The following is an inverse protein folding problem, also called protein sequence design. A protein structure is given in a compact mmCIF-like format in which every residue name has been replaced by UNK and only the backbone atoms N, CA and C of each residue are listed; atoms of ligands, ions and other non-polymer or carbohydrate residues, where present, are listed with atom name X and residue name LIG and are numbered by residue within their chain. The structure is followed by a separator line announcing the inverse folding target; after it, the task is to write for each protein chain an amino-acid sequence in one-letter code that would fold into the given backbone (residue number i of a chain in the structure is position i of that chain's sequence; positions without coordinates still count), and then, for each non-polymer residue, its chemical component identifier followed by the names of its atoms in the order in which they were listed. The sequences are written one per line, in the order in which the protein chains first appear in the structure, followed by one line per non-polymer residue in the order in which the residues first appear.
data_IF_971839693228
#
_entry.id   IF_971839693228
#
_cell.length_a   1.000
_cell.length_b   1.000
_cell.length_c   1.000
_cell.angle_alpha   90.00
_cell.angle_beta   90.00
_cell.angle_gamma   90.00
#
_symmetry.space_group_name_H-M   'P 1'
#
loop_
_entity.id
_entity.type
_entity.pdbx_description
1 polymer ?
#
# COMPACT_ATOMS: atom_id res chain seq x y z
N UNK A 1 23.63 0.76 -15.31
CA UNK A 1 23.05 0.61 -14.16
C UNK A 1 21.94 0.75 -13.85
N UNK A 2 20.65 0.69 -13.69
CA UNK A 2 19.30 1.72 -13.10
C UNK A 2 19.81 2.04 -11.74
N UNK A 3 19.59 3.08 -11.60
CA UNK A 3 19.75 3.60 -9.74
C UNK A 3 18.97 3.35 -9.31
N UNK A 4 18.98 1.99 -8.28
CA UNK A 4 18.52 1.18 -6.96
C UNK A 4 17.23 2.63 -6.47
N UNK A 5 15.78 2.38 -6.49
CA UNK A 5 15.36 3.47 -5.64
C UNK A 5 15.53 3.05 -4.19
N UNK A 6 15.58 3.49 -3.07
CA UNK A 6 15.33 2.51 -1.83
C UNK A 6 15.24 3.85 -1.06
N UNK A 7 14.25 3.95 -0.30
CA UNK A 7 13.28 5.04 0.93
C UNK A 7 14.17 4.77 2.24
N UNK A 8 14.49 5.75 1.99
CA UNK A 8 15.35 6.38 3.69
C UNK A 8 14.87 6.37 4.66
N UNK A 9 15.62 5.88 6.09
CA UNK A 9 15.20 5.20 6.84
C UNK A 9 14.24 6.29 8.10
N UNK A 10 14.53 7.32 7.56
CA UNK A 10 13.88 8.33 8.71
C UNK A 10 11.98 8.59 7.43
N UNK A 11 12.33 8.17 6.10
CA UNK A 11 10.52 7.87 5.34
C UNK A 11 9.95 7.11 5.89
N UNK A 12 10.88 5.78 5.83
CA UNK A 12 10.09 4.44 6.23
C UNK A 12 9.52 4.25 7.30
N UNK A 13 9.86 5.11 8.27
CA UNK A 13 9.78 5.00 9.91
C UNK A 13 8.45 6.02 9.90
N UNK A 14 8.38 7.35 9.09
CA UNK A 14 7.06 8.25 9.00
C UNK A 14 5.96 7.39 8.54
N UNK A 15 5.94 7.02 6.90
CA UNK A 15 5.38 6.10 6.23
C UNK A 15 4.97 5.07 7.43
N UNK A 16 5.77 4.17 8.26
CA UNK A 16 5.30 3.00 9.24
C UNK A 16 4.29 3.37 10.20
N UNK A 17 4.34 4.78 10.28
CA UNK A 17 3.82 5.30 11.58
C UNK A 17 2.16 5.62 10.97
N UNK A 18 2.23 6.14 9.53
CA UNK A 18 0.85 6.71 9.40
C UNK A 18 0.06 5.38 8.63
N UNK A 19 0.34 4.66 8.23
CA UNK A 19 0.11 2.61 8.02
C UNK A 19 -0.84 2.62 9.74
N UNK A 20 0.32 2.26 10.20
CA UNK A 20 -0.01 1.99 12.01
C UNK A 20 -1.37 2.78 12.16
N UNK A 21 -1.16 3.96 12.32
CA UNK A 21 -2.19 4.99 12.73
C UNK A 21 -3.77 4.26 12.40
N UNK A 22 -3.41 4.10 10.62
CA UNK A 22 -4.82 3.66 10.04
C UNK A 22 -5.02 2.06 10.49
N UNK A 23 -4.20 1.35 10.79
CA UNK A 23 -4.90 -0.15 11.35
C UNK A 23 -4.64 0.02 12.32
N UNK A 24 -4.69 0.92 13.16
CA UNK A 24 -4.56 0.65 15.11
C UNK A 24 -6.39 -0.14 15.32
N UNK A 25 -7.38 0.56 14.76
CA UNK A 25 -8.44 -0.45 14.80
C UNK A 25 -8.66 -1.64 14.84
N UNK A 26 -7.74 -2.27 14.19
CA UNK A 26 -7.30 -3.95 13.80
C UNK A 26 -8.70 -4.25 13.37
N UNK A 27 -9.55 -4.09 13.43
CA UNK A 27 -11.14 -4.39 13.01
C UNK A 27 -11.90 -3.54 12.44
N UNK A 28 -12.37 -3.61 10.88
CA UNK A 28 -12.71 -2.91 10.15
C UNK A 28 -14.11 -3.41 9.38
N UNK A 29 -15.17 -2.64 9.05
CA UNK A 29 -16.43 -3.41 9.03
C UNK A 29 -16.32 -3.52 7.45
N UNK A 30 -15.97 -2.88 6.96
CA UNK A 30 -15.68 -2.19 5.14
C UNK A 30 -14.71 -3.14 4.67
N UNK A 31 -14.19 -3.85 5.36
CA UNK A 31 -12.72 -4.26 4.86
C UNK A 31 -11.67 -3.70 5.00
N UNK A 32 -10.83 -4.31 3.76
CA UNK A 32 -9.55 -3.31 3.83
C UNK A 32 -9.31 -1.99 3.90
N UNK A 33 -8.95 -1.42 4.78
CA UNK A 33 -9.20 0.48 4.30
C UNK A 33 -8.19 0.91 3.21
N UNK A 34 -7.79 0.58 1.99
CA UNK A 34 -7.43 0.43 1.42
C UNK A 34 -6.78 2.05 0.89
N UNK A 35 -8.47 2.82 0.56
CA UNK A 35 -8.02 4.74 0.02
C UNK A 35 -7.57 5.14 1.27
N UNK A 36 -7.30 4.78 2.82
CA UNK A 36 -7.10 5.66 3.82
C UNK A 36 -5.69 5.61 3.70
N UNK A 37 -5.01 3.80 3.38
CA UNK A 37 -3.95 3.97 3.45
C UNK A 37 -3.34 4.44 1.60
N UNK A 38 -3.72 4.74 0.46
CA UNK A 38 -3.03 5.36 -0.50
C UNK A 38 -3.06 6.72 0.43
N UNK A 39 -4.26 7.20 0.83
CA UNK A 39 -3.85 9.14 1.38
C UNK A 39 -2.90 9.40 1.84
N UNK A 40 -2.36 8.22 2.99
CA UNK A 40 -1.44 8.65 3.95
C UNK A 40 -0.63 8.66 3.58
N UNK A 41 0.31 7.29 2.76
CA UNK A 41 0.95 7.17 1.79
C UNK A 41 1.25 8.13 0.83
N UNK A 42 0.35 9.06 0.13
CA UNK A 42 0.21 9.96 -0.87
C UNK A 42 0.92 11.27 -0.49
N UNK A 43 0.38 11.58 1.05
CA UNK A 43 0.40 12.49 1.38
C UNK A 43 2.42 12.81 2.16
N UNK A 44 2.88 11.57 2.55
CA UNK A 44 4.22 11.44 2.17
C UNK A 44 4.99 11.55 0.87
N UNK A 45 4.24 11.48 -0.28
CA UNK A 45 5.13 11.81 -1.66
C UNK A 45 5.04 10.40 -1.97
N UNK A 46 4.54 9.06 -1.19
CA UNK A 46 4.58 7.47 -2.01
C UNK A 46 3.53 7.33 -2.60
N UNK A 47 3.87 6.39 -3.44
CA UNK A 47 2.30 5.69 -4.21
C UNK A 47 2.18 4.44 -4.12
N UNK A 48 1.26 3.71 -4.23
CA UNK A 48 0.80 2.38 -4.48
C UNK A 48 0.78 2.07 -5.78
N UNK A 49 1.77 1.18 -5.92
CA UNK A 49 2.00 0.79 -7.50
C UNK A 49 1.64 -0.64 -7.76
N UNK A 50 1.18 -0.63 -9.24
CA UNK A 50 0.54 -2.15 -9.25
C UNK A 50 1.63 -3.08 -9.98
N UNK A 51 1.40 -4.26 -10.82
CA UNK A 51 2.54 -4.94 -11.54
C UNK A 51 3.09 -4.58 -11.98
N UNK A 52 2.36 -3.77 -13.42
CA UNK A 52 3.11 -3.39 -14.14
C UNK A 52 3.67 -1.60 -14.14
N UNK A 53 4.27 -1.41 -13.19
CA UNK A 53 4.67 0.21 -12.33
C UNK A 53 3.42 1.24 -12.64
N UNK A 54 1.95 1.00 -13.16
CA UNK A 54 1.46 1.97 -12.89
C UNK A 54 0.82 2.09 -11.34
N UNK A 55 -0.26 3.37 -11.15
CA UNK A 55 -0.56 3.49 -9.91
C UNK A 55 -1.43 2.38 -9.65
N UNK A 56 -2.14 2.05 -8.41
CA UNK A 56 -2.91 1.11 -7.89
C UNK A 56 -4.41 1.67 -8.45
N UNK A 57 -4.91 0.82 -9.22
CA UNK A 57 -6.36 1.06 -9.35
C UNK A 57 -6.86 -0.51 -8.96
N UNK A 58 -7.40 -1.06 -7.87
CA UNK A 58 -7.98 -1.86 -7.31
C UNK A 58 -8.38 -2.40 -6.21
N UNK A 59 -9.19 -3.66 -6.20
CA UNK A 59 -9.98 -3.95 -4.76
C UNK A 59 -9.27 -4.96 -4.59
N UNK A 60 -8.83 -5.92 -3.07
CA UNK A 60 -9.00 -6.51 -2.33
C UNK A 60 -10.10 -7.80 -2.38
N UNK A 61 -10.06 -9.05 -2.66
CA UNK A 61 -11.10 -9.68 -2.82
C UNK A 61 -11.17 -11.28 -1.23
N UNK A 62 -12.32 -11.41 -1.32
CA UNK A 62 -12.04 -13.14 -0.62
C UNK A 62 -12.36 -12.56 0.85
N UNK A 63 -13.21 -13.36 1.61
CA UNK A 63 -13.32 -13.71 3.02
C UNK A 63 -11.30 -13.47 4.27
N UNK A 64 -10.66 -13.75 3.18
CA UNK A 64 -9.19 -14.09 3.89
C UNK A 64 -8.05 -13.95 2.52
N UNK A 65 -7.12 -13.50 2.65
CA UNK A 65 -5.88 -12.79 2.20
C UNK A 65 -4.84 -12.21 2.56
N UNK A 66 -3.54 -12.19 1.39
CA UNK A 66 -2.76 -11.98 1.65
C UNK A 66 -2.34 -10.86 0.23
N UNK A 67 -1.52 -9.39 0.56
CA UNK A 67 -1.32 -8.80 -0.70
C UNK A 67 -0.33 -8.24 -0.15
N UNK A 68 0.63 -8.28 -1.54
CA UNK A 68 2.24 -7.16 -1.43
C UNK A 68 1.83 -6.17 -2.14
N UNK A 69 2.05 -5.18 -1.87
CA UNK A 69 1.60 -3.72 -2.70
C UNK A 69 2.90 -3.00 -2.73
N UNK A 70 3.64 -2.90 -4.26
CA UNK A 70 4.61 -2.25 -4.32
C UNK A 70 4.46 -0.67 -4.03
N UNK A 71 5.53 -0.40 -3.38
CA UNK A 71 5.69 1.81 -3.29
C UNK A 71 6.38 1.77 -4.28
N UNK A 72 6.15 3.13 -4.56
CA UNK A 72 7.21 4.12 -5.32
C UNK A 72 6.95 5.60 -4.84
N UNK A 73 8.25 6.47 -5.16
CA UNK A 73 8.22 7.62 -4.70
C UNK A 73 7.51 8.23 -5.97
N UNK A 74 6.87 9.27 -6.00
CA UNK A 74 6.37 10.30 -6.48
C UNK A 74 7.11 11.17 -7.31
N UNK A 75 8.26 11.23 -7.15
CA UNK A 75 8.93 11.89 -7.69
C UNK A 75 9.51 10.76 -8.82
N UNK A 76 9.31 9.70 -8.64
CA UNK A 76 9.80 8.72 -9.91
C UNK A 76 8.69 8.97 -11.02
N UNK A 77 8.02 9.37 -11.21
CA UNK A 77 6.80 9.71 -12.05
C UNK A 77 7.54 9.66 -13.31
N UNK A 78 6.97 8.89 -14.57
CA UNK A 78 7.64 9.18 -16.08
C UNK A 78 6.23 9.04 -16.61
N UNK A 79 5.78 10.30 -16.98
CA UNK A 79 4.79 10.56 -17.83
C UNK A 79 4.69 10.65 -18.78
N UNK A 80 6.04 10.35 -19.92
CA UNK A 80 6.53 10.28 -21.45
C UNK A 80 6.46 8.75 -21.52
N UNK A 81 5.92 7.83 -21.01
CA UNK A 81 5.92 6.23 -20.78
C UNK A 81 5.27 6.14 -22.52
N UNK A 82 5.45 5.02 -23.19
CA UNK A 82 4.39 5.18 -24.64
C UNK A 82 3.16 4.18 -24.37
N UNK A 83 2.62 3.85 -23.41
CA UNK A 83 1.91 3.80 -22.93
C UNK A 83 0.47 5.00 -22.66
N UNK A 84 1.20 6.21 -22.48
CA UNK A 84 0.37 7.54 -22.18
C UNK A 84 -0.45 7.46 -20.73
N UNK A 85 0.30 6.41 -19.81
CA UNK A 85 -0.11 6.68 -18.20
C UNK A 85 0.90 6.59 -17.79
N UNK A 86 1.14 6.76 -15.93
CA UNK A 86 1.91 7.63 -15.73
C UNK A 86 2.75 6.07 -15.27
N UNK A 87 3.85 6.00 -15.23
CA UNK A 87 4.85 5.20 -14.94
C UNK A 87 5.46 5.11 -13.75
N UNK A 88 5.82 3.94 -12.62
CA UNK A 88 6.86 4.49 -11.28
C UNK A 88 8.33 4.05 -11.42
N UNK A 89 9.46 4.17 -10.66
CA UNK A 89 10.15 3.69 -10.72
C UNK A 89 10.23 2.71 -8.96
N UNK A 90 9.50 1.76 -8.63
CA UNK A 90 9.44 0.91 -7.08
C UNK A 90 10.52 1.55 -6.32
N UNK A 91 10.91 1.75 -5.20
CA UNK A 91 11.18 1.15 -4.05
C UNK A 91 11.80 -0.51 -3.95
N UNK A 92 13.41 -0.58 -4.07
CA UNK A 92 13.72 -1.56 -3.93
C UNK A 92 13.57 -2.13 -2.40
N UNK A 93 13.11 -3.53 -1.86
CA UNK A 93 13.41 -4.35 -1.37
C UNK A 93 12.23 -3.31 0.09
N UNK A 94 11.54 -2.68 -0.17
CA UNK A 94 10.27 -2.31 0.85
C UNK A 94 8.96 -2.42 -0.47
N UNK A 95 7.69 -2.52 0.46
CA UNK A 95 6.49 -2.44 0.08
C UNK A 95 5.38 -3.02 1.36
N UNK A 96 4.24 -2.10 1.10
CA UNK A 96 3.13 -2.80 2.10
C UNK A 96 2.49 -4.23 1.64
N UNK A 97 2.89 -4.58 3.03
CA UNK A 97 2.42 -6.33 3.48
C UNK A 97 1.09 -5.82 4.14
N UNK A 98 -0.31 -6.56 3.17
CA UNK A 98 -1.69 -6.89 4.03
C UNK A 98 -2.13 -8.39 4.33
N UNK A 99 -2.13 -8.75 5.00
CA UNK A 99 -3.26 -9.75 5.54
C UNK A 99 -4.59 -9.31 5.95
N UNK A 100 -5.33 -9.98 5.85
CA UNK A 100 -6.90 -9.99 6.63
C UNK A 100 -7.81 -11.29 6.41
N UNK A 101 -8.54 -11.44 7.40
CA UNK A 101 -9.21 -12.38 7.61
C UNK A 101 -10.81 -11.84 7.77
N UNK A 102 -12.41 -12.10 7.58
CA UNK A 102 -13.53 -11.93 8.36
C UNK A 102 -13.95 -12.67 9.16
N UNK A 103 -13.75 -12.04 10.56
CA UNK A 103 -14.33 -12.34 12.12
C UNK A 103 -15.63 -12.85 11.71
N UNK A 104 -16.44 -14.44 11.64
CA UNK A 104 -17.37 -14.75 11.51
C UNK A 104 -17.78 -15.20 12.71
N UNK A 105 -17.38 -15.14 13.97
CA UNK A 105 -17.48 -15.19 15.11
C UNK A 105 -17.97 -13.77 15.91
N UNK A 106 -18.18 -12.69 15.17
CA UNK A 106 -18.40 -11.20 15.70
C UNK A 106 -19.91 -11.26 15.44
N UNK A 107 -20.39 -10.63 16.22
CA UNK A 107 -21.70 -10.04 15.74
C UNK A 107 -22.35 -8.92 14.61
N UNK A 108 -20.70 -8.34 14.63
CA UNK A 108 -20.94 -7.13 13.08
C UNK A 108 -20.18 -7.58 12.09
N UNK A 109 -19.66 -9.45 12.11
CA UNK A 109 -19.09 -9.94 10.60
C UNK A 109 -17.56 -8.98 10.39
N UNK A 110 -16.43 -8.49 11.31
CA UNK A 110 -15.59 -7.50 10.57
C UNK A 110 -14.62 -8.25 10.12
N UNK A 111 -13.57 -7.67 9.40
CA UNK A 111 -12.52 -8.00 9.15
C UNK A 111 -11.33 -7.46 10.03
N UNK A 112 -10.67 -8.66 10.28
CA UNK A 112 -9.71 -8.28 10.97
C UNK A 112 -8.51 -8.10 10.11
N UNK A 113 -7.68 -6.83 10.24
CA UNK A 113 -6.61 -6.30 9.05
C UNK A 113 -5.12 -6.08 9.88
N UNK A 114 -4.07 -6.83 9.25
CA UNK A 114 -2.86 -6.52 9.84
C UNK A 114 -2.04 -6.37 8.65
N UNK A 115 -1.07 -5.04 8.56
CA UNK A 115 -0.43 -4.54 7.80
C UNK A 115 1.19 -3.99 7.94
N UNK A 116 1.61 -4.18 7.37
CA UNK A 116 2.97 -3.24 7.64
C UNK A 116 4.33 -3.26 6.32
N UNK A 117 5.42 -2.18 6.91
CA UNK A 117 6.33 -2.00 5.41
C UNK A 117 7.38 -2.58 5.82
N UNK A 118 7.59 -3.30 4.93
CA UNK A 118 8.50 -5.00 4.90
C UNK A 118 9.85 -3.41 4.67
#
# INVERSE_FOLDING_TARGET
MARKMIINQKNRRVASKAIQSILKPTYFADGVPLDALSDALEELGIFMVQEDNTEWEGFLCGSKGECFIRLAPKSSEDIDHPSGLAFYEPFENTGLRLTWYKCESRRDSKFEVIGYLT
#
